data_IF_290150028474
#
_entry.id   IF_290150028474
#
_cell.length_a   1.000
_cell.length_b   1.000
_cell.length_c   1.000
_cell.angle_alpha   90.00
_cell.angle_beta   90.00
_cell.angle_gamma   90.00
#
_symmetry.space_group_name_H-M   'P 1'
#
loop_
_entity.id
_entity.type
_entity.pdbx_description
1 polymer ?
#
# COMPACT_ATOMS: atom_id res chain seq x y z
N UNK A 1 -6.18 -6.51 15.06
CA UNK A 1 -5.22 -6.93 13.77
C UNK A 1 -6.26 -8.24 13.24
N UNK A 2 -7.05 -9.14 14.31
CA UNK A 2 -7.74 -9.99 13.57
C UNK A 2 -9.31 -9.09 13.27
N UNK A 3 -9.83 -8.21 13.85
CA UNK A 3 -10.87 -7.51 13.10
C UNK A 3 -10.72 -6.85 12.10
N UNK A 4 -9.02 -6.33 12.04
CA UNK A 4 -8.86 -5.24 10.70
C UNK A 4 -8.91 -6.53 9.27
N UNK A 5 -8.60 -7.36 9.40
CA UNK A 5 -7.69 -8.73 8.90
C UNK A 5 -8.94 -9.33 7.43
N UNK A 6 -8.79 -8.66 6.11
CA UNK A 6 -9.84 -8.87 5.42
C UNK A 6 -11.15 -7.72 5.33
N UNK A 7 -11.58 -7.32 6.50
CA UNK A 7 -12.73 -6.37 7.12
C UNK A 7 -12.35 -5.10 6.90
N UNK A 8 -10.56 -4.55 6.90
CA UNK A 8 -10.15 -3.32 7.08
C UNK A 8 -10.67 -2.46 8.13
N UNK A 9 -9.48 -1.31 8.11
CA UNK A 9 -8.89 -0.30 9.39
C UNK A 9 -9.82 0.16 9.62
N UNK A 10 -10.84 0.63 9.14
CA UNK A 10 -12.32 1.60 9.70
C UNK A 10 -13.71 0.96 9.64
N UNK A 11 -13.20 -0.52 9.27
CA UNK A 11 -15.08 -1.12 9.44
C UNK A 11 -15.13 -1.97 10.91
N UNK A 12 -14.88 -1.59 12.11
CA UNK A 12 -15.02 -2.01 13.29
C UNK A 12 -14.95 -0.50 14.11
N UNK A 13 -15.87 -0.57 14.98
CA UNK A 13 -15.26 -0.15 16.56
C UNK A 13 -15.11 -0.27 17.57
N UNK A 14 -15.09 0.72 18.66
CA UNK A 14 -14.68 0.32 19.51
C UNK A 14 -15.31 -1.15 20.54
N UNK A 15 -17.00 -0.54 19.97
CA UNK A 15 -18.05 -1.25 20.85
C UNK A 15 -17.64 -3.13 20.06
N UNK A 16 -17.24 -3.13 19.07
CA UNK A 16 -16.54 -4.35 18.65
C UNK A 16 -15.45 -5.22 19.11
N UNK A 17 -14.59 -4.03 19.47
CA UNK A 17 -13.72 -4.91 20.04
C UNK A 17 -13.82 -4.52 21.52
N UNK A 18 -14.54 -4.36 22.20
CA UNK A 18 -14.86 -4.46 23.35
C UNK A 18 -15.59 -5.63 23.86
N UNK A 19 -16.61 -5.92 22.68
CA UNK A 19 -17.55 -7.39 22.42
C UNK A 19 -16.27 -8.50 21.98
N UNK A 20 -15.76 -8.33 21.84
CA UNK A 20 -14.61 -9.62 21.00
C UNK A 20 -13.50 -9.69 22.20
N UNK A 21 -13.32 -8.95 22.92
CA UNK A 21 -12.34 -9.09 24.31
C UNK A 21 -12.98 -9.50 25.51
N UNK A 22 -14.37 -9.11 25.55
CA UNK A 22 -15.44 -9.49 26.71
C UNK A 22 -15.23 -8.55 27.28
N UNK A 23 -14.81 -7.18 27.23
CA UNK A 23 -14.55 -6.14 28.07
C UNK A 23 -15.58 -5.06 28.31
N UNK A 24 -15.86 -4.38 28.99
CA UNK A 24 -16.56 -2.69 28.71
C UNK A 24 -16.19 -2.14 28.08
N UNK A 25 -16.39 -0.91 27.14
CA UNK A 25 -15.30 -0.02 26.47
C UNK A 25 -14.72 1.00 27.16
N UNK A 26 -15.08 1.41 28.14
CA UNK A 26 -14.08 2.07 29.09
C UNK A 26 -12.55 1.75 29.49
N UNK A 27 -12.62 0.47 29.45
CA UNK A 27 -11.36 -0.64 29.61
C UNK A 27 -10.39 0.15 28.47
N UNK A 28 -10.84 -0.61 27.20
CA UNK A 28 -10.33 0.01 26.03
C UNK A 28 -9.28 1.41 25.98
N UNK A 29 -11.07 2.61 26.13
CA UNK A 29 -10.07 3.84 26.40
C UNK A 29 -9.16 4.36 27.14
N UNK A 30 -9.15 3.57 28.34
CA UNK A 30 -8.37 3.91 29.47
C UNK A 30 -7.07 3.08 29.12
N UNK A 31 -6.74 1.94 28.18
CA UNK A 31 -5.22 1.31 27.92
C UNK A 31 -5.12 2.03 26.56
N UNK A 32 -5.42 2.17 25.76
CA UNK A 32 -4.83 2.58 24.31
C UNK A 32 -6.14 3.41 23.25
N UNK A 33 -7.00 4.23 24.46
CA UNK A 33 -7.09 5.64 23.66
C UNK A 33 -8.43 5.53 22.73
N UNK A 34 -8.40 6.30 21.77
CA UNK A 34 -9.36 6.55 20.91
C UNK A 34 -9.49 5.42 19.73
N UNK A 35 -10.35 5.71 18.50
CA UNK A 35 -9.86 4.99 17.65
C UNK A 35 -8.88 5.17 17.03
N UNK A 36 -8.63 6.47 16.21
CA UNK A 36 -7.69 6.74 15.74
C UNK A 36 -6.29 5.77 16.22
N UNK A 37 -6.10 6.35 17.72
CA UNK A 37 -5.18 5.26 18.57
C UNK A 37 -4.96 3.75 18.41
N UNK A 38 -5.87 3.37 18.35
CA UNK A 38 -5.96 1.71 17.89
C UNK A 38 -5.80 1.73 16.21
N UNK A 39 -5.63 2.76 15.36
CA UNK A 39 -5.47 2.94 14.01
C UNK A 39 -4.27 2.82 13.83
N UNK A 40 -3.49 3.33 14.68
CA UNK A 40 -2.59 3.50 14.59
C UNK A 40 -1.74 2.90 15.24
N UNK A 41 -1.97 1.85 16.19
CA UNK A 41 -1.17 0.47 16.89
C UNK A 41 -1.47 -0.85 16.00
N UNK A 42 -2.78 -0.61 14.94
CA UNK A 42 -2.54 -1.48 13.96
C UNK A 42 -1.63 -1.39 12.63
N UNK A 43 -1.73 -0.17 12.73
CA UNK A 43 -0.64 -0.01 11.56
C UNK A 43 0.73 -0.01 11.94
N UNK A 44 0.67 0.30 12.74
CA UNK A 44 2.08 0.21 13.97
C UNK A 44 2.95 -1.31 13.98
N UNK A 45 1.31 -2.55 14.10
CA UNK A 45 1.77 -3.69 14.16
C UNK A 45 1.96 -4.17 12.37
N UNK A 46 1.09 -3.63 11.97
CA UNK A 46 1.52 -4.62 10.44
C UNK A 46 2.66 -3.90 9.43
N UNK A 47 3.17 -2.28 10.22
CA UNK A 47 4.34 -2.39 9.51
C UNK A 47 5.68 -3.20 9.81
N UNK A 48 5.21 -3.55 11.46
CA UNK A 48 6.21 -4.05 11.92
C UNK A 48 6.53 -5.42 11.32
N UNK A 49 6.18 -5.78 10.28
CA UNK A 49 6.24 -7.52 9.63
C UNK A 49 7.25 -7.31 8.92
N UNK A 50 7.51 -5.80 7.86
CA UNK A 50 8.31 -5.19 7.07
C UNK A 50 9.84 -5.58 7.78
N UNK A 51 10.31 -6.63 6.40
CA UNK A 51 12.15 -6.88 6.82
C UNK A 51 12.96 -5.73 6.11
N UNK A 52 13.54 -4.99 7.04
CA UNK A 52 15.01 -4.67 6.70
C UNK A 52 15.90 -5.02 5.80
N UNK A 53 16.05 -4.26 4.65
CA UNK A 53 16.73 -4.73 3.61
C UNK A 53 18.37 -4.57 3.97
N UNK A 54 19.68 -5.80 3.47
CA UNK A 54 20.67 -4.79 3.64
C UNK A 54 21.28 -4.01 3.23
N UNK A 55 21.52 -3.09 3.90
CA UNK A 55 22.12 -1.71 3.87
C UNK A 55 23.17 -1.50 2.20
N UNK A 56 24.22 -2.83 2.33
CA UNK A 56 25.03 -2.71 1.29
C UNK A 56 24.17 -2.83 -0.13
N UNK A 57 23.23 -3.00 -0.48
CA UNK A 57 22.64 -3.09 -1.49
C UNK A 57 22.68 -1.96 -2.31
N UNK A 58 22.51 -2.13 -3.99
CA UNK A 58 22.20 -0.66 -4.77
C UNK A 58 20.94 -0.40 -5.09
N UNK A 59 20.20 0.91 -4.87
CA UNK A 59 19.44 1.38 -4.14
C UNK A 59 18.12 0.81 -4.54
N UNK A 60 18.04 0.77 -6.22
CA UNK A 60 16.83 -0.06 -6.60
C UNK A 60 16.77 -1.31 -5.88
N UNK A 61 17.70 -2.13 -5.89
CA UNK A 61 17.54 -3.69 -5.32
C UNK A 61 17.14 -3.02 -3.87
N UNK A 62 17.55 -2.36 -3.60
CA UNK A 62 17.17 -2.25 -1.74
C UNK A 62 15.68 -1.64 -1.88
N UNK A 63 15.08 -0.63 -2.78
CA UNK A 63 13.81 -0.98 -2.65
C UNK A 63 13.25 -1.78 -3.16
N UNK A 64 13.12 -2.58 -4.25
CA UNK A 64 12.56 -3.54 -4.57
C UNK A 64 12.49 -5.01 -3.35
N UNK A 65 13.50 -5.47 -2.71
CA UNK A 65 13.68 -6.14 -1.51
C UNK A 65 12.72 -5.16 -0.29
N UNK A 66 12.39 -4.21 -0.35
CA UNK A 66 11.94 -3.71 0.76
C UNK A 66 10.21 -3.95 -0.03
N UNK A 67 9.87 -3.37 -0.64
CA UNK A 67 8.64 -2.93 -1.34
C UNK A 67 7.72 -3.81 -2.00
N UNK A 68 8.40 -4.94 -2.51
CA UNK A 68 7.87 -6.30 -3.11
C UNK A 68 7.25 -6.82 -2.06
N UNK A 69 8.03 -7.52 -0.90
CA UNK A 69 7.23 -8.60 0.25
C UNK A 69 5.96 -7.35 1.06
N UNK A 70 6.07 -6.02 0.66
CA UNK A 70 5.35 -5.23 1.36
C UNK A 70 4.19 -5.09 1.24
N UNK A 71 3.73 -5.80 -0.51
CA UNK A 71 2.68 -5.81 -0.61
C UNK A 71 1.88 -6.79 -0.42
N UNK A 72 2.32 -8.33 -0.02
CA UNK A 72 1.45 -9.30 1.13
C UNK A 72 1.71 -8.66 2.36
N UNK A 73 2.07 -7.96 2.79
CA UNK A 73 2.06 -7.72 4.51
C UNK A 73 0.64 -6.71 4.63
N UNK A 74 0.50 -5.59 3.53
CA UNK A 74 -0.47 -4.88 3.76
C UNK A 74 -1.66 -5.17 3.24
N UNK A 75 -1.77 -6.44 2.32
CA UNK A 75 -3.34 -6.31 1.19
C UNK A 75 -3.98 -7.22 2.51
N UNK A 76 -3.67 -8.08 3.32
CA UNK A 76 -4.53 -8.69 4.28
C UNK A 76 -5.36 -7.89 5.08
N UNK A 77 -4.93 -6.41 5.72
CA UNK A 77 -5.33 -5.08 6.23
C UNK A 77 -5.71 -4.11 5.76
N UNK A 78 -6.93 -4.30 4.50
CA UNK A 78 -7.60 -3.18 3.99
C UNK A 78 -7.27 -1.37 5.08
N UNK A 79 -7.14 -0.56 4.02
CA UNK A 79 -7.40 0.43 4.88
C UNK A 79 -5.98 1.44 5.13
N UNK A 80 -4.80 0.21 5.94
CA UNK A 80 -3.84 0.85 6.34
C UNK A 80 -2.67 1.23 5.67
N UNK A 81 -2.71 0.79 4.13
CA UNK A 81 -2.01 1.70 3.30
C UNK A 81 -2.45 3.48 3.13
N UNK A 82 -3.86 2.96 2.94
CA UNK A 82 -4.49 4.70 3.00
C UNK A 82 -4.55 5.79 4.47
N UNK A 83 -4.32 4.55 5.64
CA UNK A 83 -3.76 5.19 6.81
C UNK A 83 -2.39 5.80 7.05
N UNK A 84 -1.58 5.10 6.59
CA UNK A 84 -0.28 5.38 6.01
C UNK A 84 0.05 6.47 5.42
N UNK A 85 -0.44 6.43 4.13
CA UNK A 85 -0.81 7.49 3.18
C UNK A 85 -0.72 9.25 4.06
N UNK A 86 -1.84 9.06 4.40
CA UNK A 86 -2.65 10.04 5.57
C UNK A 86 -2.02 10.94 6.58
N UNK A 87 -1.27 9.67 7.30
CA UNK A 87 -0.39 9.73 8.69
C UNK A 87 0.86 9.84 8.60
N UNK A 88 1.69 9.17 7.63
CA UNK A 88 2.74 8.98 7.42
C UNK A 88 3.72 7.49 8.27
N UNK A 89 4.14 7.23 7.83
CA UNK A 89 4.90 6.13 8.81
C UNK A 89 6.16 6.28 9.76
N UNK A 90 4.78 6.92 10.25
CA UNK A 90 5.96 7.54 12.00
C UNK A 90 6.31 6.41 12.82
N UNK A 91 6.81 6.00 12.65
CA UNK A 91 7.26 4.68 13.81
C UNK A 91 8.98 4.41 13.82
N UNK A 92 8.94 4.21 15.39
CA UNK A 92 10.39 4.41 15.79
C UNK A 92 10.90 3.40 14.87
N UNK A 93 10.30 2.45 14.90
CA UNK A 93 11.23 1.02 14.24
C UNK A 93 11.02 0.70 12.92
N UNK A 94 10.37 1.72 12.31
CA UNK A 94 10.92 2.26 10.73
C UNK A 94 12.11 3.17 10.62
N UNK A 95 12.86 4.11 11.66
CA UNK A 95 13.97 4.80 11.57
C UNK A 95 14.82 4.19 11.14
N UNK A 96 15.60 2.99 11.04
CA UNK A 96 16.78 2.39 10.44
C UNK A 96 16.23 2.02 9.00
N UNK A 97 14.95 1.82 8.94
CA UNK A 97 14.86 1.51 7.70
C UNK A 97 14.26 2.98 6.40
N UNK A 98 14.00 3.83 7.19
CA UNK A 98 14.07 5.41 6.60
C UNK A 98 15.69 5.62 6.21
N UNK A 99 16.64 5.51 6.81
CA UNK A 99 17.79 5.94 7.07
C UNK A 99 18.63 5.06 5.84
N UNK A 100 19.04 3.89 6.00
CA UNK A 100 19.18 2.88 5.04
C UNK A 100 18.63 3.33 3.35
N UNK A 101 17.38 3.63 2.90
CA UNK A 101 16.62 4.13 2.27
C UNK A 101 17.12 5.51 1.74
N UNK A 102 17.09 5.97 2.58
CA UNK A 102 17.85 7.78 2.13
C UNK A 102 19.18 7.60 2.14
N UNK A 103 20.03 6.68 2.78
CA UNK A 103 21.71 6.21 2.35
C UNK A 103 22.25 5.55 1.03
N UNK A 104 20.83 5.03 0.74
CA UNK A 104 21.14 4.39 -0.96
C UNK A 104 21.09 5.54 -1.67
N UNK A 105 20.10 5.80 -1.52
CA UNK A 105 19.48 7.23 -2.70
C UNK A 105 20.54 8.40 -2.89
N UNK A 106 21.47 8.67 -1.90
CA UNK A 106 22.49 9.25 -1.65
C UNK A 106 23.74 8.97 -2.84
N UNK A 107 23.63 7.95 -1.81
CA UNK A 107 25.15 7.05 -2.66
C UNK A 107 24.65 6.98 -4.05
N UNK A 108 23.62 6.87 -4.38
CA UNK A 108 23.34 7.11 -5.95
C UNK A 108 23.31 8.18 -6.34
N UNK A 109 23.60 9.64 -5.77
CA UNK A 109 24.23 10.54 -6.58
C UNK A 109 22.92 11.39 -6.38
N UNK A 110 21.56 11.44 -5.82
CA UNK A 110 20.27 12.11 -6.09
C UNK A 110 20.38 13.10 -5.52
N UNK A 111 21.43 13.45 -4.76
CA UNK A 111 21.41 14.79 -4.31
C UNK A 111 20.81 15.63 -3.27
N UNK A 112 20.06 16.49 -3.57
CA UNK A 112 18.79 17.78 -3.28
C UNK A 112 17.09 17.02 -3.70
N UNK A 113 17.40 15.61 -4.92
CA UNK A 113 16.38 15.65 -5.01
C UNK A 113 15.92 14.28 -3.86
N UNK A 114 16.76 13.84 -3.34
CA UNK A 114 17.19 12.76 -2.24
C UNK A 114 15.37 12.19 -1.40
N UNK A 115 14.92 13.32 -1.08
CA UNK A 115 13.52 13.48 -0.46
C UNK A 115 12.21 13.41 -1.37
N UNK A 116 13.10 13.63 -2.48
CA UNK A 116 11.78 13.46 -3.26
C UNK A 116 11.44 12.47 -3.82
N UNK A 117 12.64 11.57 -3.96
CA UNK A 117 12.67 10.46 -5.02
C UNK A 117 11.96 9.35 -3.97
N UNK A 118 12.70 9.47 -2.18
CA UNK A 118 12.46 8.51 -1.36
C UNK A 118 10.83 8.24 -1.00
N UNK A 119 10.05 9.81 -1.08
CA UNK A 119 8.94 9.88 -1.09
C UNK A 119 7.82 9.76 -2.34
N UNK A 120 8.44 9.86 -3.35
CA UNK A 120 7.72 9.41 -4.86
C UNK A 120 8.03 7.70 -5.08
N UNK A 121 8.81 7.13 -4.60
CA UNK A 121 8.78 5.61 -4.44
C UNK A 121 7.94 5.13 -3.62
N UNK A 122 7.79 5.62 -2.15
CA UNK A 122 7.46 4.82 -1.26
C UNK A 122 5.68 5.51 -1.42
N UNK A 123 5.60 6.53 -1.83
CA UNK A 123 3.57 7.22 -2.10
C UNK A 123 3.22 6.12 -3.27
N UNK A 124 3.92 6.04 -4.27
CA UNK A 124 3.43 4.74 -5.39
C UNK A 124 3.31 3.36 -4.72
N UNK A 125 4.06 3.03 -3.66
CA UNK A 125 3.77 1.62 -3.52
C UNK A 125 2.17 1.65 -2.51
N UNK A 126 2.48 2.60 -1.84
CA UNK A 126 1.56 2.64 -0.54
C UNK A 126 -0.07 2.90 -1.15
N UNK A 127 0.21 4.21 -2.51
CA UNK A 127 -1.39 4.83 -3.17
C UNK A 127 -2.13 3.04 -4.04
N UNK A 128 -0.76 2.47 -4.89
CA UNK A 128 -1.23 1.39 -5.31
C UNK A 128 -1.75 -0.13 -4.59
N UNK A 129 -1.61 0.08 -3.21
CA UNK A 129 -1.81 -0.81 -2.32
C UNK A 129 -3.23 0.08 -2.00
N UNK A 130 -3.12 0.73 -1.31
CA UNK A 130 -4.58 1.40 -0.81
C UNK A 130 -5.56 1.39 -2.16
N UNK A 131 -5.54 1.84 -3.49
CA UNK A 131 -6.67 1.95 -4.51
C UNK A 131 -6.55 0.45 -4.70
N UNK A 132 -6.33 -0.70 -4.78
CA UNK A 132 -7.29 -2.11 -4.51
C UNK A 132 -7.47 -2.04 -3.20
N UNK A 133 -6.85 -1.44 -2.24
CA UNK A 133 -7.85 -1.59 -1.18
C UNK A 133 -9.71 -1.30 -0.63
N UNK A 134 -9.49 0.31 -1.78
CA UNK A 134 -10.85 0.89 -1.47
C UNK A 134 -12.05 0.10 -3.04
N UNK A 135 -11.05 -0.78 -3.66
CA UNK A 135 -11.94 -1.66 -4.56
C UNK A 135 -12.25 -2.91 -3.91
N UNK A 136 -11.94 -3.42 -2.87
CA UNK A 136 -11.93 -4.21 -2.20
C UNK A 136 -13.46 -3.91 -0.87
N UNK A 137 -12.84 -2.97 -0.27
CA UNK A 137 -14.47 -2.45 1.00
C UNK A 137 -15.23 -2.41 0.00
N UNK A 138 -15.12 -1.47 -1.24
CA UNK A 138 -16.40 -1.14 -1.96
C UNK A 138 -17.16 -1.86 -2.57
N UNK A 139 -16.61 -3.30 -2.46
CA UNK A 139 -17.04 -4.30 -3.60
C UNK A 139 -18.22 -4.54 -3.86
N UNK A 140 -19.29 -4.23 -3.21
CA UNK A 140 -20.52 -4.12 -2.99
C UNK A 140 -21.26 -3.15 -3.69
N UNK A 141 -20.00 -1.74 -3.79
CA UNK A 141 -20.76 -0.38 -4.06
C UNK A 141 -21.02 -0.21 -5.73
N UNK A 142 -21.33 -1.48 -6.57
CA UNK A 142 -21.12 -1.62 -7.47
C UNK A 142 -20.47 -1.20 -9.26
N UNK A 143 -20.12 0.45 -8.41
CA UNK A 143 -19.53 1.44 -9.43
C UNK A 143 -17.74 1.23 -9.13
N UNK A 144 -16.99 0.43 -8.16
CA UNK A 144 -16.17 0.47 -8.04
C UNK A 144 -16.17 -1.06 -8.08
N UNK A 145 -16.64 -1.97 -8.66
CA UNK A 145 -16.03 -3.36 -8.51
C UNK A 145 -15.69 -3.58 -10.16
N UNK A 146 -14.48 -4.37 -10.44
CA UNK A 146 -13.71 -4.39 -11.61
C UNK A 146 -14.59 -5.29 -12.86
N UNK A 147 -15.48 -6.23 -12.44
CA UNK A 147 -16.93 -6.67 -13.49
C UNK A 147 -17.56 -6.28 -14.15
N UNK A 148 -18.00 -4.73 -13.21
CA UNK A 148 -18.54 -3.86 -13.16
C UNK A 148 -17.92 -2.74 -14.25
N UNK A 149 -16.37 -2.37 -14.17
CA UNK A 149 -15.92 -1.80 -15.11
C UNK A 149 -16.08 -2.27 -16.37
N UNK A 150 -15.36 -3.68 -16.87
CA UNK A 150 -15.33 -4.52 -17.62
C UNK A 150 -16.93 -4.12 -18.43
N UNK A 151 -17.95 -4.71 -17.64
CA UNK A 151 -19.12 -4.35 -18.52
C UNK A 151 -19.28 -3.21 -18.79
N UNK A 152 -19.07 -2.02 -17.92
CA UNK A 152 -18.76 -0.83 -18.44
C UNK A 152 -18.11 -0.50 -19.71
N UNK A 153 -17.12 -0.69 -19.94
CA UNK A 153 -15.87 -0.93 -21.14
C UNK A 153 -16.64 -1.72 -22.26
N UNK A 154 -16.62 -2.70 -21.91
CA UNK A 154 -17.92 -3.50 -23.32
C UNK A 154 -18.92 -2.39 -23.89
N UNK A 155 -19.85 -1.73 -23.08
CA UNK A 155 -21.15 -1.35 -23.42
C UNK A 155 -21.04 0.08 -24.79
N UNK A 156 -19.12 0.70 -24.11
CA UNK A 156 -19.13 1.89 -24.47
C UNK A 156 -18.04 2.08 -25.66
N UNK A 157 -17.32 0.63 -25.80
CA UNK A 157 -16.63 0.95 -27.32
C UNK A 157 -15.69 -0.43 -27.28
N UNK A 158 -16.80 -1.41 -27.90
CA UNK A 158 -16.52 -2.94 -28.38
C UNK A 158 -15.88 -2.81 -29.50
N UNK A 159 -15.95 -1.85 -30.27
CA UNK A 159 -14.87 -1.74 -31.16
C UNK A 159 -13.76 -1.24 -31.14
N UNK A 160 -13.81 -0.28 -29.83
CA UNK A 160 -12.80 0.75 -29.72
C UNK A 160 -11.32 -0.14 -29.02
N UNK A 161 -10.02 0.19 -29.93
CA UNK A 161 -9.10 -0.77 -29.49
C UNK A 161 -8.20 -0.71 -28.10
N UNK A 162 -8.39 0.82 -28.14
CA UNK A 162 -8.11 1.27 -26.56
C UNK A 162 -8.90 0.73 -25.64
N UNK A 163 -10.06 0.53 -25.50
CA UNK A 163 -10.74 0.03 -24.64
C UNK A 163 -11.27 -1.67 -24.46
N UNK A 164 -10.61 -2.07 -25.52
CA UNK A 164 -10.42 -3.31 -25.35
C UNK A 164 -9.23 -3.76 -24.72
N UNK A 165 -8.21 -2.80 -24.87
CA UNK A 165 -6.81 -3.17 -24.26
C UNK A 165 -7.15 -3.31 -22.37
N UNK A 166 -7.83 -1.99 -21.96
CA UNK A 166 -8.87 -1.80 -20.74
C UNK A 166 -9.54 -3.19 -20.09
N UNK A 167 -10.79 -3.08 -20.84
CA UNK A 167 -11.48 -4.12 -20.25
C UNK A 167 -10.36 -5.65 -20.45
N UNK A 168 -9.45 -6.10 -21.06
CA UNK A 168 -8.75 -7.07 -20.84
C UNK A 168 -7.98 -6.95 -19.46
N UNK A 169 -7.07 -6.02 -19.30
CA UNK A 169 -6.32 -5.47 -18.11
C UNK A 169 -7.61 -5.77 -16.91
N UNK A 170 -8.29 -5.17 -17.39
CA UNK A 170 -9.55 -5.21 -16.00
C UNK A 170 -9.93 -6.56 -15.47
N UNK A 171 -10.43 -7.24 -16.67
CA UNK A 171 -10.58 -8.21 -16.39
C UNK A 171 -9.20 -9.44 -16.14
N UNK A 172 -8.01 -9.40 -15.96
CA UNK A 172 -7.17 -9.49 -15.42
C UNK A 172 -7.65 -9.41 -13.66
N UNK A 173 -8.03 -8.52 -13.41
CA UNK A 173 -7.80 -8.27 -11.80
C UNK A 173 -8.84 -9.38 -11.23
N UNK A 174 -9.97 -9.84 -11.88
CA UNK A 174 -10.83 -10.25 -11.66
C UNK A 174 -10.73 -12.12 -11.81
N UNK A 175 -10.17 -12.69 -12.90
CA UNK A 175 -9.63 -13.58 -12.98
C UNK A 175 -8.38 -14.29 -12.93
N UNK A 176 -7.09 -13.65 -12.77
CA UNK A 176 -6.52 -14.25 -12.05
C UNK A 176 -5.76 -13.18 -10.58
N UNK A 177 -5.64 -14.30 -9.69
CA UNK A 177 -4.81 -14.43 -8.13
C UNK A 177 -3.88 -13.23 -8.60
N UNK A 178 -2.91 -13.28 -9.61
CA UNK A 178 -1.99 -12.60 -9.56
C UNK A 178 -1.76 -11.26 -10.02
N UNK A 179 -2.62 -10.75 -10.68
CA UNK A 179 -2.66 -9.65 -11.59
C UNK A 179 -2.39 -8.15 -10.62
N UNK A 180 -3.33 -8.36 -9.22
CA UNK A 180 -2.87 -7.34 -8.42
C UNK A 180 -1.24 -7.19 -7.99
N UNK A 181 -0.39 -8.47 -8.08
CA UNK A 181 0.72 -8.71 -7.88
C UNK A 181 2.06 -7.80 -8.78
N UNK A 182 1.49 -8.63 -9.91
CA UNK A 182 2.17 -7.90 -11.40
C UNK A 182 2.23 -6.33 -11.79
N UNK A 183 0.95 -5.84 -11.27
CA UNK A 183 0.74 -4.49 -11.51
C UNK A 183 1.69 -3.83 -10.39
N UNK A 184 1.10 -3.65 -9.29
CA UNK A 184 2.49 -3.55 -8.24
C UNK A 184 3.68 -3.64 -8.61
N UNK A 185 3.93 -4.79 -9.11
CA UNK A 185 5.37 -4.40 -9.33
C UNK A 185 6.16 -3.68 -10.67
N UNK A 186 4.74 -3.58 -11.68
CA UNK A 186 5.04 -2.67 -12.72
C UNK A 186 5.27 -1.31 -12.63
N UNK A 187 4.34 -0.69 -11.14
CA UNK A 187 4.23 0.23 -10.91
C UNK A 187 5.60 0.99 -10.03
N UNK A 188 6.34 0.11 -9.42
CA UNK A 188 7.35 0.09 -8.25
C UNK A 188 8.38 0.12 -9.32
N UNK A 189 8.66 -0.86 -10.51
CA UNK A 189 9.56 -0.86 -11.27
C UNK A 189 9.49 0.43 -12.22
N UNK A 190 8.38 0.85 -12.55
CA UNK A 190 8.27 1.96 -13.45
C UNK A 190 8.95 3.28 -12.60
N UNK A 191 8.40 3.51 -11.70
CA UNK A 191 8.85 5.15 -11.10
C UNK A 191 10.85 4.20 -10.43
N UNK A 192 10.82 3.06 -9.99
CA UNK A 192 12.35 3.26 -9.98
C UNK A 192 13.26 3.20 -11.25
N UNK A 193 12.65 2.59 -12.61
CA UNK A 193 13.18 3.30 -13.53
C UNK A 193 13.00 4.75 -14.32
N UNK A 194 11.92 5.40 -14.50
CA UNK A 194 11.59 6.69 -14.14
C UNK A 194 13.31 7.73 -13.11
N UNK A 195 12.93 7.22 -11.74
CA UNK A 195 13.99 8.10 -11.31
C UNK A 195 15.70 7.91 -11.86
N UNK A 196 16.28 6.88 -12.12
CA UNK A 196 17.60 6.60 -12.85
C UNK A 196 17.90 7.89 -13.91
N UNK A 197 17.00 8.84 -13.88
CA UNK A 197 17.82 10.15 -14.97
C UNK A 197 17.52 10.93 -14.04
N UNK A 198 17.71 10.81 -12.97
CA UNK A 198 18.27 11.73 -11.45
C UNK A 198 19.41 11.51 -11.21
N UNK A 199 20.27 10.48 -11.57
CA UNK A 199 21.37 9.80 -11.08
C UNK A 199 22.65 9.75 -11.93
N UNK A 200 22.28 10.54 -13.49
CA UNK A 200 23.19 10.44 -14.59
C UNK A 200 23.46 11.94 -14.81
N UNK A 201 22.82 12.80 -14.24
CA UNK A 201 23.19 14.14 -14.62
C UNK A 201 24.02 14.91 -13.00
N UNK A 202 24.88 13.82 -12.45
CA UNK A 202 25.56 14.03 -11.15
C UNK A 202 27.27 14.34 -11.71
#
# INVERSE_FOLDING_TARGET
>A
MELTEGRGLHTWSIRDLAKRLDVVPSVIYHHVGGKDELCRQVAGRVTAQMRRPDPALAWQDWFRALLFPARAILSPYPGVAMWLMMHGPTFEHLTPIIDDGIAALKRAGFGEQTGLAYAAILNSAVLTVAAADERLVHADDGSRDHAQIVRDFERIGAESPGVQVLTELTAGFTSRSDAGDEYYRFVIETVLAGLERFTREA
#
